data_IF_083673563064
#
_entry.id   IF_083673563064
#
_cell.length_a   1.000
_cell.length_b   1.000
_cell.length_c   1.000
_cell.angle_alpha   90.00
_cell.angle_beta   90.00
_cell.angle_gamma   90.00
#
_symmetry.space_group_name_H-M   'P 1'
#
loop_
_entity.id
_entity.type
_entity.pdbx_description
1 polymer ?
2 non-polymer ?
3 non-polymer ?
4 non-polymer ?
5 water ?
#
# COMPACT_ATOMS: atom_id res chain seq x y z
N UNK A 10 20.31 2.01 -7.60
CA UNK A 10 21.37 1.03 -7.77
C UNK A 10 20.85 -0.25 -8.41
N UNK A 11 19.54 -0.47 -8.32
CA UNK A 11 18.91 -1.68 -8.82
C UNK A 11 18.00 -1.39 -10.02
N UNK A 12 17.77 -2.40 -10.89
CA UNK A 12 16.80 -2.36 -11.98
C UNK A 12 15.56 -3.24 -11.68
N UNK A 13 14.82 -3.64 -12.71
CA UNK A 13 13.60 -4.44 -12.52
C UNK A 13 13.01 -5.07 -13.79
N UNK A 14 12.56 -6.34 -13.72
CA UNK A 14 11.80 -7.02 -14.77
C UNK A 14 10.29 -6.76 -14.62
N UNK A 15 9.52 -6.89 -15.70
CA UNK A 15 8.10 -6.55 -15.66
C UNK A 15 7.20 -7.68 -16.14
N UNK A 16 5.97 -7.71 -15.64
CA UNK A 16 4.97 -8.62 -16.17
C UNK A 16 4.37 -8.03 -17.44
N UNK A 17 4.00 -8.89 -18.38
CA UNK A 17 3.24 -8.44 -19.53
C UNK A 17 1.78 -8.75 -19.26
N UNK A 18 0.93 -7.73 -19.44
CA UNK A 18 -0.49 -7.86 -19.17
C UNK A 18 -1.26 -7.77 -20.46
N UNK A 19 -2.12 -8.74 -20.72
CA UNK A 19 -3.03 -8.67 -21.85
C UNK A 19 -4.47 -8.76 -21.37
N UNK A 20 -5.26 -7.75 -21.65
CA UNK A 20 -6.67 -7.80 -21.21
C UNK A 20 -7.47 -8.71 -22.13
N UNK A 21 -8.16 -9.67 -21.54
CA UNK A 21 -8.90 -10.66 -22.32
C UNK A 21 -10.38 -10.32 -22.42
N UNK A 22 -10.90 -9.61 -21.43
CA UNK A 22 -12.31 -9.27 -21.39
C UNK A 22 -12.52 -8.09 -20.45
N UNK A 23 -13.45 -7.20 -20.80
CA UNK A 23 -13.82 -6.10 -19.90
C UNK A 23 -15.31 -6.13 -19.73
N UNK A 24 -15.79 -5.71 -18.53
CA UNK A 24 -17.23 -5.67 -18.31
C UNK A 24 -17.81 -4.43 -18.97
N UNK A 25 -19.09 -4.49 -19.34
CA UNK A 25 -19.80 -3.36 -19.94
C UNK A 25 -19.76 -2.18 -18.98
N UNK A 26 -20.02 -2.45 -17.69
CA UNK A 26 -19.93 -1.40 -16.68
C UNK A 26 -18.95 -1.79 -15.60
N UNK A 27 -18.03 -0.88 -15.29
CA UNK A 27 -17.08 -1.13 -14.20
C UNK A 27 -17.56 -0.37 -12.96
N UNK A 28 -17.78 -1.08 -11.86
CA UNK A 28 -18.36 -0.45 -10.67
C UNK A 28 -17.33 -0.03 -9.63
N UNK A 29 -16.12 -0.59 -9.73
CA UNK A 29 -15.06 -0.35 -8.76
C UNK A 29 -13.82 -1.02 -9.29
N UNK A 30 -12.66 -0.40 -9.06
CA UNK A 30 -11.42 -0.99 -9.51
C UNK A 30 -10.56 -1.44 -8.33
N UNK A 31 -9.78 -2.50 -8.52
CA UNK A 31 -8.94 -3.02 -7.45
C UNK A 31 -7.82 -2.06 -7.06
N UNK A 32 -7.52 -2.05 -5.77
CA UNK A 32 -6.54 -1.15 -5.16
C UNK A 32 -5.86 -1.92 -4.03
N UNK A 33 -4.60 -1.61 -3.74
CA UNK A 33 -3.87 -2.31 -2.68
C UNK A 33 -4.69 -2.48 -1.42
N UNK A 34 -4.68 -3.69 -0.88
CA UNK A 34 -5.48 -4.00 0.30
C UNK A 34 -6.79 -4.71 0.04
N UNK A 35 -7.35 -4.56 -1.17
CA UNK A 35 -8.63 -5.19 -1.50
C UNK A 35 -8.52 -6.71 -1.49
N UNK A 36 -9.61 -7.37 -1.16
CA UNK A 36 -9.69 -8.81 -1.34
C UNK A 36 -10.31 -9.09 -2.71
N UNK A 37 -9.62 -9.89 -3.52
CA UNK A 37 -10.10 -10.17 -4.86
C UNK A 37 -10.53 -11.64 -4.94
N UNK A 38 -11.74 -11.90 -5.41
CA UNK A 38 -12.14 -13.29 -5.60
C UNK A 38 -11.94 -13.60 -7.08
N UNK A 39 -11.08 -14.56 -7.38
CA UNK A 39 -10.70 -14.80 -8.76
C UNK A 39 -10.77 -16.27 -9.14
N UNK A 40 -11.02 -16.55 -10.42
CA UNK A 40 -10.72 -17.86 -10.96
C UNK A 40 -9.44 -17.68 -11.73
N UNK A 41 -8.58 -18.70 -11.76
CA UNK A 41 -7.43 -18.63 -12.63
C UNK A 41 -7.02 -19.99 -13.17
N UNK A 42 -6.34 -19.95 -14.29
CA UNK A 42 -5.61 -21.10 -14.79
C UNK A 42 -4.16 -20.67 -14.92
N UNK A 43 -3.24 -21.54 -14.55
CA UNK A 43 -1.84 -21.21 -14.63
C UNK A 43 -1.12 -22.19 -15.54
N UNK A 44 -0.28 -21.68 -16.42
CA UNK A 44 0.42 -22.49 -17.43
C UNK A 44 1.90 -22.19 -17.42
N UNK A 45 2.71 -23.17 -17.80
CA UNK A 45 4.12 -22.93 -18.06
C UNK A 45 4.19 -22.39 -19.48
N UNK A 46 4.89 -21.27 -19.68
CA UNK A 46 5.05 -20.71 -21.02
C UNK A 46 5.87 -21.66 -21.87
N UNK A 47 6.85 -22.32 -21.24
CA UNK A 47 7.81 -23.16 -21.96
C UNK A 47 7.13 -24.18 -22.87
N UNK A 48 6.18 -24.95 -22.33
CA UNK A 48 5.50 -25.98 -23.10
C UNK A 48 3.98 -25.85 -23.14
N UNK A 49 3.46 -24.77 -22.57
CA UNK A 49 2.03 -24.51 -22.59
C UNK A 49 1.20 -25.38 -21.66
N UNK A 50 1.87 -26.14 -20.80
CA UNK A 50 1.19 -27.06 -19.90
C UNK A 50 0.50 -26.37 -18.72
N UNK A 51 -0.69 -26.87 -18.39
CA UNK A 51 -1.50 -26.37 -17.28
C UNK A 51 -0.96 -26.88 -15.95
N UNK A 52 -0.63 -25.99 -15.02
CA UNK A 52 -0.18 -26.48 -13.71
C UNK A 52 -1.25 -26.32 -12.63
N UNK A 53 -2.25 -25.49 -12.88
CA UNK A 53 -3.33 -25.35 -11.91
C UNK A 53 -4.55 -24.68 -12.53
N UNK A 54 -5.72 -25.16 -12.13
CA UNK A 54 -6.97 -24.50 -12.48
C UNK A 54 -7.90 -24.49 -11.29
N UNK A 55 -8.39 -23.30 -10.93
CA UNK A 55 -9.34 -23.18 -9.82
C UNK A 55 -10.67 -23.83 -10.19
N UNK A 56 -10.95 -23.98 -11.49
CA UNK A 56 -12.17 -24.67 -11.90
C UNK A 56 -12.09 -26.16 -11.62
N UNK A 57 -10.89 -26.68 -11.49
CA UNK A 57 -10.71 -28.11 -11.32
C UNK A 57 -10.37 -28.52 -9.90
N UNK A 58 -9.79 -27.62 -9.13
CA UNK A 58 -9.33 -27.96 -7.80
C UNK A 58 -10.39 -27.61 -6.76
N UNK A 59 -10.48 -28.39 -5.69
CA UNK A 59 -11.40 -28.08 -4.58
C UNK A 59 -12.82 -27.77 -5.10
N UNK A 60 -13.30 -28.65 -5.98
CA UNK A 60 -14.67 -28.57 -6.49
C UNK A 60 -15.03 -27.24 -7.13
N UNK A 61 -14.04 -26.62 -7.76
CA UNK A 61 -14.26 -25.41 -8.52
C UNK A 61 -14.44 -24.12 -7.75
N UNK A 62 -14.00 -24.07 -6.49
CA UNK A 62 -14.04 -22.84 -5.73
C UNK A 62 -13.17 -21.76 -6.38
N UNK A 63 -13.69 -20.55 -6.56
CA UNK A 63 -12.74 -19.49 -6.86
C UNK A 63 -11.92 -19.22 -5.58
N UNK A 64 -10.84 -18.44 -5.70
CA UNK A 64 -9.96 -18.20 -4.57
C UNK A 64 -9.83 -16.73 -4.22
N UNK A 65 -9.64 -16.44 -2.94
CA UNK A 65 -9.45 -15.07 -2.48
C UNK A 65 -7.98 -14.73 -2.51
N UNK A 66 -7.66 -13.50 -2.93
CA UNK A 66 -6.29 -13.02 -3.02
C UNK A 66 -6.28 -11.57 -2.58
N UNK A 67 -5.44 -11.23 -1.61
CA UNK A 67 -5.28 -9.84 -1.18
C UNK A 67 -4.27 -9.16 -2.09
N UNK A 68 -4.68 -8.04 -2.70
CA UNK A 68 -3.83 -7.31 -3.62
C UNK A 68 -2.82 -6.43 -2.89
N UNK A 69 -1.58 -6.42 -3.37
CA UNK A 69 -0.61 -5.42 -2.95
C UNK A 69 0.11 -5.62 -1.63
N UNK A 70 0.08 -6.83 -1.09
CA UNK A 70 0.84 -7.12 0.13
C UNK A 70 1.76 -8.30 -0.03
N UNK A 71 2.05 -8.67 -1.28
CA UNK A 71 2.88 -9.85 -1.57
C UNK A 71 2.37 -11.12 -0.91
N UNK A 72 1.06 -11.30 -0.97
CA UNK A 72 0.45 -12.49 -0.40
C UNK A 72 0.81 -13.72 -1.23
N UNK A 73 1.10 -13.49 -2.51
CA UNK A 73 1.39 -14.55 -3.45
C UNK A 73 2.59 -14.15 -4.29
N UNK A 74 2.49 -14.30 -5.62
CA UNK A 74 3.62 -14.00 -6.51
C UNK A 74 3.77 -12.50 -6.71
N UNK A 75 5.00 -12.05 -6.92
CA UNK A 75 5.23 -10.63 -7.21
C UNK A 75 4.44 -10.18 -8.44
N UNK A 76 4.40 -11.03 -9.45
CA UNK A 76 3.73 -10.71 -10.70
C UNK A 76 2.24 -10.50 -10.57
N UNK A 77 1.64 -11.18 -9.60
CA UNK A 77 0.21 -10.94 -9.36
C UNK A 77 -0.03 -9.51 -8.83
N UNK A 78 0.79 -9.08 -7.89
CA UNK A 78 0.73 -7.70 -7.40
C UNK A 78 0.92 -6.69 -8.53
N UNK A 79 1.85 -6.98 -9.44
CA UNK A 79 2.12 -6.07 -10.54
C UNK A 79 1.01 -6.10 -11.61
N UNK A 80 0.31 -7.23 -11.74
CA UNK A 80 -0.60 -7.39 -12.87
C UNK A 80 -2.09 -7.23 -12.62
N UNK A 81 -2.48 -7.09 -11.36
CA UNK A 81 -3.90 -7.12 -11.01
C UNK A 81 -4.43 -5.83 -10.39
N UNK A 82 -3.72 -4.72 -10.61
CA UNK A 82 -4.17 -3.43 -10.10
C UNK A 82 -5.19 -2.80 -11.06
N UNK A 83 -6.13 -2.05 -10.52
CA UNK A 83 -7.07 -1.29 -11.34
C UNK A 83 -8.02 -2.16 -12.15
N UNK A 84 -8.34 -3.33 -11.62
CA UNK A 84 -9.11 -4.34 -12.33
C UNK A 84 -10.58 -4.30 -11.91
N UNK A 85 -11.51 -4.54 -12.85
CA UNK A 85 -12.95 -4.46 -12.57
C UNK A 85 -13.52 -5.87 -12.45
N UNK A 86 -14.56 -6.03 -11.65
CA UNK A 86 -15.32 -7.27 -11.61
C UNK A 86 -15.82 -7.55 -13.02
N UNK A 87 -15.60 -8.76 -13.50
CA UNK A 87 -16.00 -9.13 -14.85
C UNK A 87 -14.86 -8.95 -15.86
N UNK A 88 -13.75 -8.36 -15.40
CA UNK A 88 -12.55 -8.22 -16.23
C UNK A 88 -11.71 -9.51 -16.16
N UNK A 89 -11.11 -9.88 -17.29
CA UNK A 89 -10.21 -11.02 -17.34
C UNK A 89 -8.87 -10.57 -17.91
N UNK A 90 -7.77 -10.99 -17.29
CA UNK A 90 -6.43 -10.66 -17.76
C UNK A 90 -5.55 -11.89 -17.94
N UNK A 91 -4.70 -11.84 -18.95
CA UNK A 91 -3.62 -12.81 -19.07
C UNK A 91 -2.34 -12.15 -18.55
N UNK A 92 -1.70 -12.75 -17.55
CA UNK A 92 -0.40 -12.25 -17.08
C UNK A 92 0.69 -13.20 -17.56
N UNK A 93 1.71 -12.62 -18.18
CA UNK A 93 2.91 -13.35 -18.51
C UNK A 93 4.00 -12.89 -17.57
N UNK A 94 4.41 -13.80 -16.68
CA UNK A 94 5.26 -13.50 -15.56
C UNK A 94 6.63 -14.16 -15.69
N UNK A 95 7.69 -13.33 -15.80
CA UNK A 95 9.07 -13.83 -15.85
C UNK A 95 9.44 -14.41 -14.48
N UNK A 96 10.39 -15.36 -14.45
CA UNK A 96 10.72 -16.09 -13.21
C UNK A 96 11.00 -15.20 -12.00
N UNK A 97 11.70 -14.09 -12.19
CA UNK A 97 12.01 -13.17 -11.09
C UNK A 97 10.76 -12.64 -10.38
N UNK A 98 9.62 -12.72 -11.04
CA UNK A 98 8.35 -12.26 -10.47
C UNK A 98 7.42 -13.44 -10.19
N UNK A 99 7.94 -14.64 -10.39
CA UNK A 99 7.16 -15.83 -10.14
C UNK A 99 7.82 -16.64 -9.04
N UNK A 100 8.21 -17.86 -9.39
CA UNK A 100 8.86 -18.76 -8.43
C UNK A 100 10.38 -18.74 -8.50
N UNK A 101 10.93 -17.89 -9.37
CA UNK A 101 12.34 -17.58 -9.34
C UNK A 101 13.30 -18.63 -9.87
N UNK A 102 14.57 -18.42 -9.58
CA UNK A 102 15.66 -19.29 -10.03
C UNK A 102 15.55 -20.66 -9.40
N UNK A 103 14.98 -20.73 -8.20
CA UNK A 103 14.85 -21.99 -7.50
C UNK A 103 13.71 -22.82 -8.06
N UNK A 104 12.62 -22.14 -8.40
CA UNK A 104 11.39 -22.81 -8.74
C UNK A 104 10.77 -23.30 -7.44
N UNK A 105 9.61 -23.92 -7.53
CA UNK A 105 8.97 -24.46 -6.35
C UNK A 105 8.05 -25.61 -6.74
N UNK A 106 8.22 -26.76 -6.10
CA UNK A 106 7.40 -27.93 -6.37
C UNK A 106 7.39 -28.34 -7.84
N UNK A 107 6.20 -28.35 -8.43
CA UNK A 107 6.04 -28.78 -9.82
C UNK A 107 6.39 -27.69 -10.83
N UNK A 108 6.75 -26.51 -10.35
CA UNK A 108 7.21 -25.44 -11.24
C UNK A 108 8.72 -25.46 -11.33
N UNK A 109 9.26 -25.83 -12.50
CA UNK A 109 10.72 -25.93 -12.67
C UNK A 109 11.41 -24.59 -12.49
N UNK A 110 12.73 -24.61 -12.22
CA UNK A 110 13.51 -23.37 -12.06
C UNK A 110 13.45 -22.47 -13.30
N UNK A 111 13.47 -21.15 -13.08
CA UNK A 111 13.52 -20.18 -14.16
C UNK A 111 12.32 -20.27 -15.12
N UNK A 112 11.14 -20.55 -14.55
CA UNK A 112 9.95 -20.72 -15.36
C UNK A 112 9.21 -19.40 -15.58
N UNK A 113 8.98 -19.07 -16.84
CA UNK A 113 8.03 -18.02 -17.16
C UNK A 113 6.63 -18.64 -17.07
N UNK A 114 5.71 -17.90 -16.46
CA UNK A 114 4.38 -18.38 -16.14
C UNK A 114 3.32 -17.60 -16.91
N UNK A 115 2.25 -18.29 -17.29
CA UNK A 115 1.10 -17.61 -17.89
C UNK A 115 -0.14 -17.86 -17.04
N UNK A 116 -0.76 -16.79 -16.56
CA UNK A 116 -2.01 -16.93 -15.82
C UNK A 116 -3.13 -16.24 -16.56
N UNK A 117 -4.28 -16.90 -16.67
CA UNK A 117 -5.50 -16.24 -17.11
C UNK A 117 -6.35 -16.10 -15.87
N UNK A 118 -6.76 -14.88 -15.56
CA UNK A 118 -7.36 -14.60 -14.28
C UNK A 118 -8.64 -13.80 -14.47
N UNK A 119 -9.72 -14.26 -13.87
CA UNK A 119 -11.04 -13.62 -13.97
C UNK A 119 -11.43 -13.06 -12.60
N UNK A 120 -11.84 -11.81 -12.53
CA UNK A 120 -12.21 -11.21 -11.25
C UNK A 120 -13.73 -11.27 -11.03
N UNK A 121 -14.13 -12.02 -10.00
CA UNK A 121 -15.54 -12.25 -9.67
C UNK A 121 -16.11 -11.25 -8.67
N UNK A 122 -15.26 -10.71 -7.80
CA UNK A 122 -15.76 -9.86 -6.72
C UNK A 122 -14.62 -9.14 -6.04
N UNK A 123 -14.90 -7.93 -5.54
CA UNK A 123 -13.94 -7.21 -4.71
C UNK A 123 -14.55 -7.03 -3.34
N UNK A 124 -13.80 -7.37 -2.30
CA UNK A 124 -14.28 -7.09 -0.94
C UNK A 124 -13.28 -6.26 -0.19
N UNK A 125 -13.78 -5.52 0.80
CA UNK A 125 -12.95 -4.68 1.64
C UNK A 125 -12.04 -5.51 2.49
N UNK A 126 -10.77 -5.11 2.54
CA UNK A 126 -9.81 -5.76 3.43
C UNK A 126 -10.13 -5.46 4.89
N UNK A 127 -9.67 -6.33 5.80
CA UNK A 127 -10.01 -6.18 7.22
C UNK A 127 -9.27 -5.02 7.88
N UNK A 128 -9.77 -4.53 9.00
CA UNK A 128 -9.08 -3.52 9.79
C UNK A 128 -7.77 -4.11 10.29
N UNK A 129 -6.64 -3.44 10.04
CA UNK A 129 -5.36 -4.01 10.45
C UNK A 129 -4.73 -3.28 11.64
N UNK A 130 -3.94 -4.04 12.41
CA UNK A 130 -3.20 -3.45 13.51
C UNK A 130 -2.28 -2.34 12.98
N UNK A 131 -1.66 -2.60 11.84
CA UNK A 131 -0.78 -1.64 11.16
C UNK A 131 -1.46 -0.30 10.88
N UNK A 132 -2.69 -0.36 10.36
CA UNK A 132 -3.42 0.87 10.08
C UNK A 132 -3.68 1.67 11.35
N UNK A 133 -4.03 0.98 12.43
CA UNK A 133 -4.29 1.65 13.70
C UNK A 133 -3.04 2.37 14.20
N UNK A 134 -1.91 1.66 14.19
CA UNK A 134 -0.66 2.25 14.66
C UNK A 134 -0.26 3.44 13.80
N UNK A 135 -0.50 3.35 12.49
CA UNK A 135 -0.15 4.43 11.57
C UNK A 135 -0.94 5.70 11.90
N UNK A 136 -2.17 5.51 12.32
CA UNK A 136 -3.06 6.63 12.66
C UNK A 136 -2.81 7.15 14.06
N UNK A 137 -2.43 6.24 14.96
CA UNK A 137 -2.22 6.60 16.36
C UNK A 137 -0.89 7.32 16.53
N UNK A 138 -0.86 8.61 16.14
CA UNK A 138 0.38 9.37 16.09
C UNK A 138 1.12 9.46 17.43
N UNK A 139 0.38 9.53 18.55
CA UNK A 139 1.03 9.69 19.84
C UNK A 139 1.16 8.41 20.67
N UNK A 140 0.93 7.27 20.03
CA UNK A 140 1.11 5.95 20.65
C UNK A 140 0.38 5.77 21.99
N UNK A 141 -0.78 6.40 22.16
CA UNK A 141 -1.53 6.19 23.41
C UNK A 141 -2.62 5.14 23.24
N UNK A 142 -2.55 4.40 22.14
CA UNK A 142 -3.46 3.29 21.84
C UNK A 142 -4.92 3.70 21.70
N UNK A 143 -5.14 4.96 21.37
CA UNK A 143 -6.45 5.44 20.94
C UNK A 143 -6.29 6.53 19.90
N UNK A 144 -7.31 6.68 19.06
CA UNK A 144 -7.26 7.66 17.98
C UNK A 144 -8.09 8.88 18.36
N UNK A 145 -7.45 10.04 18.45
CA UNK A 145 -8.16 11.28 18.70
C UNK A 145 -8.83 11.74 17.41
N UNK A 146 -9.75 12.70 17.52
CA UNK A 146 -10.36 13.26 16.33
C UNK A 146 -9.31 13.91 15.45
N UNK A 147 -8.30 14.51 16.08
CA UNK A 147 -7.24 15.18 15.33
C UNK A 147 -6.39 14.17 14.55
N UNK A 148 -6.16 13.00 15.15
CA UNK A 148 -5.40 11.97 14.46
C UNK A 148 -6.15 11.43 13.25
N UNK A 149 -7.46 11.23 13.41
CA UNK A 149 -8.28 10.76 12.29
C UNK A 149 -8.38 11.84 11.20
N UNK A 150 -8.50 13.09 11.63
CA UNK A 150 -8.49 14.21 10.69
C UNK A 150 -7.16 14.25 9.91
N UNK A 151 -6.05 14.04 10.60
CA UNK A 151 -4.75 14.07 9.93
C UNK A 151 -4.66 12.99 8.87
N UNK A 152 -5.17 11.81 9.21
CA UNK A 152 -5.15 10.68 8.29
C UNK A 152 -6.01 10.98 7.04
N UNK A 153 -7.21 11.48 7.27
CA UNK A 153 -8.10 11.89 6.18
C UNK A 153 -7.42 12.92 5.30
N UNK A 154 -6.78 13.89 5.93
CA UNK A 154 -6.14 14.97 5.19
C UNK A 154 -5.09 14.40 4.25
N UNK A 155 -4.25 13.52 4.77
CA UNK A 155 -3.16 13.02 3.94
C UNK A 155 -3.66 12.08 2.83
N UNK A 156 -4.71 11.31 3.12
CA UNK A 156 -5.27 10.44 2.11
C UNK A 156 -6.03 11.22 1.03
N UNK A 157 -6.78 12.24 1.43
CA UNK A 157 -7.43 13.12 0.46
C UNK A 157 -6.40 13.74 -0.47
N UNK A 158 -5.31 14.24 0.12
CA UNK A 158 -4.26 14.90 -0.67
C UNK A 158 -3.64 13.94 -1.67
N UNK A 159 -3.45 12.69 -1.25
CA UNK A 159 -2.84 11.66 -2.08
C UNK A 159 -3.65 11.44 -3.35
N UNK A 160 -4.96 11.63 -3.25
CA UNK A 160 -5.85 11.42 -4.40
C UNK A 160 -6.30 12.72 -5.06
N UNK A 161 -5.62 13.82 -4.75
CA UNK A 161 -5.81 15.04 -5.49
C UNK A 161 -6.80 16.02 -4.89
N UNK A 162 -7.18 15.79 -3.64
CA UNK A 162 -8.21 16.60 -3.01
C UNK A 162 -7.67 17.38 -1.81
N UNK A 163 -7.61 18.69 -1.93
CA UNK A 163 -7.27 19.51 -0.78
C UNK A 163 -8.49 20.38 -0.49
N UNK A 164 -9.16 20.10 0.62
CA UNK A 164 -10.44 20.76 0.90
C UNK A 164 -10.46 21.47 2.25
N UNK A 165 -11.55 22.19 2.50
CA UNK A 165 -11.73 22.99 3.70
C UNK A 165 -11.93 22.16 4.96
N UNK A 166 -11.37 22.64 6.07
CA UNK A 166 -11.38 21.96 7.36
C UNK A 166 -12.78 21.51 7.77
N UNK A 167 -13.79 22.32 7.44
CA UNK A 167 -15.17 22.01 7.79
C UNK A 167 -15.58 20.64 7.26
N UNK A 168 -15.13 20.31 6.06
CA UNK A 168 -15.35 18.96 5.52
C UNK A 168 -14.74 17.88 6.42
N UNK A 169 -13.46 18.00 6.73
CA UNK A 169 -12.80 16.98 7.54
C UNK A 169 -13.44 16.87 8.92
N UNK A 170 -13.76 18.01 9.52
CA UNK A 170 -14.42 18.02 10.82
C UNK A 170 -15.76 17.30 10.75
N UNK A 171 -16.50 17.49 9.66
CA UNK A 171 -17.81 16.86 9.52
C UNK A 171 -17.68 15.34 9.32
N UNK A 172 -16.71 14.93 8.51
CA UNK A 172 -16.46 13.52 8.23
C UNK A 172 -15.97 12.78 9.47
N UNK A 173 -15.11 13.42 10.26
CA UNK A 173 -14.64 12.86 11.52
C UNK A 173 -15.79 12.60 12.51
N UNK A 174 -16.74 13.52 12.58
CA UNK A 174 -17.91 13.32 13.43
C UNK A 174 -18.76 12.15 12.94
N UNK A 175 -18.94 12.03 11.63
CA UNK A 175 -19.64 10.87 11.07
C UNK A 175 -18.99 9.58 11.54
N UNK A 176 -17.66 9.54 11.47
CA UNK A 176 -16.90 8.35 11.84
C UNK A 176 -17.00 8.04 13.33
N UNK A 177 -16.79 9.06 14.16
CA UNK A 177 -16.82 8.88 15.61
C UNK A 177 -18.21 8.56 16.15
N UNK A 178 -19.24 9.00 15.42
CA UNK A 178 -20.62 8.72 15.81
C UNK A 178 -20.82 7.22 16.00
N UNK A 179 -20.20 6.44 15.13
CA UNK A 179 -20.29 4.99 15.20
C UNK A 179 -19.18 4.34 16.04
N UNK A 180 -17.95 4.81 15.90
CA UNK A 180 -16.81 4.10 16.45
C UNK A 180 -16.47 4.45 17.88
N UNK A 181 -16.76 5.68 18.29
CA UNK A 181 -16.58 6.07 19.69
C UNK A 181 -17.81 5.71 20.50
N UNK A 182 -17.70 4.71 21.37
CA UNK A 182 -18.87 4.18 22.08
C UNK A 182 -19.04 4.78 23.46
N UNK A 183 -17.98 4.80 24.26
CA UNK A 183 -18.07 5.43 25.57
C UNK A 183 -18.07 6.95 25.48
N UNK A 184 -17.81 7.46 24.27
CA UNK A 184 -17.82 8.89 23.98
C UNK A 184 -16.79 9.65 24.82
N UNK A 185 -15.59 9.08 24.97
CA UNK A 185 -14.51 9.82 25.60
C UNK A 185 -13.82 10.72 24.58
N UNK A 186 -14.29 10.64 23.33
CA UNK A 186 -13.75 11.45 22.26
C UNK A 186 -12.66 10.75 21.47
N UNK A 187 -12.45 9.48 21.79
CA UNK A 187 -11.40 8.69 21.17
C UNK A 187 -11.94 7.38 20.62
N UNK A 188 -11.18 6.78 19.73
CA UNK A 188 -11.46 5.43 19.27
C UNK A 188 -10.35 4.53 19.79
N UNK A 189 -10.62 3.83 20.88
CA UNK A 189 -9.66 2.91 21.49
C UNK A 189 -9.32 1.76 20.56
N UNK A 190 -8.24 1.05 20.86
CA UNK A 190 -7.86 -0.12 20.06
C UNK A 190 -9.00 -1.13 20.06
N UNK A 191 -9.63 -1.29 21.22
CA UNK A 191 -10.78 -2.17 21.34
C UNK A 191 -11.91 -1.77 20.38
N UNK A 192 -12.30 -0.50 20.42
CA UNK A 192 -13.34 0.01 19.53
C UNK A 192 -12.97 -0.13 18.04
N UNK A 193 -11.68 0.01 17.73
CA UNK A 193 -11.22 -0.07 16.33
C UNK A 193 -11.30 -1.49 15.76
N UNK A 194 -11.13 -2.49 16.62
CA UNK A 194 -11.01 -3.90 16.21
C UNK A 194 -12.07 -4.37 15.20
N UNK A 195 -13.33 -4.25 15.57
CA UNK A 195 -14.42 -4.63 14.67
C UNK A 195 -15.08 -3.40 14.08
N UNK A 196 -15.25 -3.39 12.76
CA UNK A 196 -16.18 -2.46 12.17
C UNK A 196 -17.53 -2.97 12.65
N UNK A 197 -18.18 -2.24 13.55
CA UNK A 197 -19.49 -2.66 14.03
C UNK A 197 -20.55 -2.46 12.96
N UNK A 198 -20.08 -2.08 11.77
CA UNK A 198 -20.86 -2.05 10.55
C UNK A 198 -21.32 -3.47 10.19
N UNK B 11 -2.98 -9.98 14.97
CA UNK B 11 -1.63 -9.44 15.09
C UNK B 11 -0.59 -10.52 14.76
N UNK B 12 -0.03 -10.45 13.54
CA UNK B 12 0.95 -11.42 13.03
C UNK B 12 2.29 -11.39 13.76
N UNK B 13 2.96 -12.53 13.81
CA UNK B 13 4.27 -12.64 14.45
C UNK B 13 5.34 -11.84 13.69
N UNK B 14 5.98 -10.89 14.38
CA UNK B 14 7.07 -10.10 13.76
C UNK B 14 8.33 -10.95 13.62
N UNK B 15 9.04 -10.77 12.52
CA UNK B 15 10.25 -11.56 12.28
C UNK B 15 11.49 -10.72 12.52
N UNK B 16 11.35 -9.40 12.46
CA UNK B 16 12.42 -8.52 12.86
C UNK B 16 12.14 -8.00 14.27
N UNK B 17 13.20 -7.86 15.07
CA UNK B 17 13.03 -7.26 16.38
C UNK B 17 13.12 -5.75 16.16
N UNK B 18 12.08 -5.03 16.55
CA UNK B 18 12.09 -3.58 16.40
C UNK B 18 12.13 -2.96 17.79
N UNK B 19 13.01 -1.99 17.99
CA UNK B 19 13.01 -1.28 19.26
C UNK B 19 13.00 0.22 18.96
N UNK B 20 12.02 0.94 19.49
CA UNK B 20 12.00 2.40 19.33
C UNK B 20 12.94 2.98 20.37
N UNK B 21 13.99 3.64 19.90
CA UNK B 21 15.01 4.16 20.79
C UNK B 21 14.64 5.55 21.29
N UNK B 22 13.96 6.31 20.44
CA UNK B 22 13.59 7.69 20.78
C UNK B 22 12.45 8.13 19.88
N UNK B 23 11.52 8.91 20.43
CA UNK B 23 10.41 9.49 19.67
C UNK B 23 10.51 11.03 19.74
N UNK B 24 9.93 11.72 18.75
CA UNK B 24 9.89 13.20 18.84
C UNK B 24 8.94 13.62 19.94
N UNK B 25 9.07 14.87 20.40
CA UNK B 25 8.14 15.41 21.38
C UNK B 25 6.72 15.30 20.83
N UNK B 26 6.58 15.56 19.53
CA UNK B 26 5.28 15.52 18.89
C UNK B 26 5.39 14.88 17.52
N UNK B 27 4.52 13.89 17.26
CA UNK B 27 4.51 13.24 15.95
C UNK B 27 3.32 13.72 15.13
N UNK B 28 3.60 14.23 13.93
CA UNK B 28 2.56 14.78 13.09
C UNK B 28 2.18 13.86 11.93
N UNK B 29 2.96 12.81 11.75
CA UNK B 29 2.79 11.93 10.59
C UNK B 29 3.64 10.67 10.74
N UNK B 30 3.08 9.52 10.41
CA UNK B 30 3.80 8.24 10.50
C UNK B 30 3.95 7.60 9.13
N UNK B 31 5.07 6.91 8.92
CA UNK B 31 5.37 6.33 7.61
C UNK B 31 4.37 5.25 7.23
N UNK B 32 4.11 5.14 5.94
CA UNK B 32 3.31 4.03 5.42
C UNK B 32 3.86 3.63 4.05
N UNK B 33 3.37 2.52 3.50
CA UNK B 33 3.82 2.05 2.21
C UNK B 33 3.81 3.14 1.16
N UNK B 34 4.87 3.21 0.37
CA UNK B 34 4.98 4.22 -0.67
C UNK B 34 5.70 5.48 -0.23
N UNK B 35 5.82 5.72 1.08
CA UNK B 35 6.50 6.93 1.57
C UNK B 35 7.99 6.89 1.30
N UNK B 36 8.57 8.02 0.93
CA UNK B 36 10.01 8.17 0.86
C UNK B 36 10.51 8.62 2.22
N UNK B 37 11.55 7.96 2.71
CA UNK B 37 12.08 8.23 4.04
C UNK B 37 13.53 8.68 3.92
N UNK B 38 13.84 9.86 4.45
CA UNK B 38 15.22 10.31 4.47
C UNK B 38 15.81 9.82 5.78
N UNK B 39 16.82 8.95 5.71
CA UNK B 39 17.38 8.35 6.91
C UNK B 39 18.88 8.42 7.01
N UNK B 40 19.37 8.50 8.24
CA UNK B 40 20.74 8.16 8.51
C UNK B 40 20.68 6.75 9.09
N UNK B 41 21.69 5.93 8.84
CA UNK B 41 21.73 4.64 9.53
C UNK B 41 23.13 4.10 9.70
N UNK B 42 23.27 3.19 10.64
CA UNK B 42 24.49 2.40 10.81
C UNK B 42 24.06 0.95 10.80
N UNK B 43 24.83 0.11 10.12
CA UNK B 43 24.54 -1.31 10.08
C UNK B 43 25.70 -2.13 10.60
N UNK B 44 25.40 -3.10 11.46
CA UNK B 44 26.42 -3.91 12.11
C UNK B 44 26.15 -5.40 11.93
N UNK B 45 27.20 -6.20 11.92
CA UNK B 45 27.04 -7.65 11.96
C UNK B 45 26.84 -8.04 13.42
N UNK B 46 25.76 -8.75 13.72
CA UNK B 46 25.54 -9.21 15.09
C UNK B 46 26.67 -10.14 15.56
N UNK B 47 27.27 -10.89 14.63
CA UNK B 47 28.29 -11.88 14.99
C UNK B 47 29.48 -11.30 15.75
N UNK B 48 30.04 -10.20 15.27
CA UNK B 48 31.26 -9.67 15.85
C UNK B 48 31.13 -8.18 16.18
N UNK B 49 29.93 -7.64 16.00
CA UNK B 49 29.67 -6.25 16.26
C UNK B 49 30.33 -5.28 15.29
N UNK B 50 30.87 -5.80 14.18
CA UNK B 50 31.57 -4.95 13.23
C UNK B 50 30.62 -4.06 12.43
N UNK B 51 31.02 -2.82 12.20
CA UNK B 51 30.25 -1.89 11.38
C UNK B 51 30.43 -2.25 9.91
N UNK B 52 29.35 -2.51 9.20
CA UNK B 52 29.50 -2.74 7.76
C UNK B 52 29.16 -1.51 6.92
N UNK B 53 28.33 -0.62 7.45
CA UNK B 53 28.02 0.60 6.75
C UNK B 53 27.47 1.68 7.68
N UNK B 54 27.85 2.92 7.40
CA UNK B 54 27.34 4.08 8.11
C UNK B 54 27.18 5.22 7.11
N UNK B 55 25.99 5.80 7.05
CA UNK B 55 25.77 6.92 6.14
C UNK B 55 26.67 8.08 6.55
N UNK B 56 26.98 8.18 7.85
CA UNK B 56 27.85 9.24 8.34
C UNK B 56 29.29 9.08 7.84
N UNK B 57 29.77 7.85 7.81
CA UNK B 57 31.17 7.59 7.47
C UNK B 57 31.40 7.19 6.01
N UNK B 58 30.43 6.50 5.41
CA UNK B 58 30.60 5.95 4.08
C UNK B 58 29.90 6.72 2.97
N UNK B 59 29.17 7.77 3.33
CA UNK B 59 28.35 8.48 2.35
C UNK B 59 28.61 9.99 2.35
N UNK B 60 29.83 10.36 2.67
CA UNK B 60 30.19 11.77 2.78
C UNK B 60 29.29 12.46 3.80
N UNK B 61 28.80 11.68 4.75
CA UNK B 61 28.01 12.17 5.86
C UNK B 61 26.56 12.44 5.53
N UNK B 62 26.16 12.16 4.30
CA UNK B 62 24.82 12.49 3.84
C UNK B 62 23.82 11.37 4.13
N UNK B 63 22.60 11.73 4.55
CA UNK B 63 21.56 10.71 4.72
C UNK B 63 21.10 10.22 3.35
N UNK B 64 20.33 9.16 3.32
CA UNK B 64 19.91 8.57 2.05
C UNK B 64 18.40 8.42 2.02
N UNK B 65 17.85 8.42 0.80
CA UNK B 65 16.42 8.23 0.61
C UNK B 65 16.11 6.76 0.40
N UNK B 66 15.07 6.29 1.07
CA UNK B 66 14.61 4.90 1.00
C UNK B 66 13.10 4.92 0.81
N UNK B 67 12.58 4.17 -0.15
CA UNK B 67 11.14 4.09 -0.32
C UNK B 67 10.62 2.87 0.43
N UNK B 68 9.64 3.09 1.30
CA UNK B 68 9.12 2.05 2.17
C UNK B 68 8.04 1.21 1.47
N UNK B 69 8.04 -0.09 1.76
CA UNK B 69 6.96 -0.95 1.34
C UNK B 69 6.92 -1.45 -0.09
N UNK B 70 8.04 -1.35 -0.81
CA UNK B 70 8.09 -1.83 -2.20
C UNK B 70 9.31 -2.73 -2.46
N UNK B 71 9.88 -3.29 -1.39
CA UNK B 71 11.09 -4.10 -1.49
C UNK B 71 12.19 -3.40 -2.28
N UNK B 72 12.35 -2.11 -2.02
CA UNK B 72 13.43 -1.36 -2.62
C UNK B 72 14.75 -1.86 -2.05
N UNK B 73 14.74 -2.25 -0.77
CA UNK B 73 15.94 -2.73 -0.10
C UNK B 73 15.67 -4.04 0.64
N UNK B 74 16.14 -4.15 1.89
CA UNK B 74 16.01 -5.41 2.63
C UNK B 74 14.57 -5.64 3.05
N UNK B 75 14.12 -6.90 3.06
CA UNK B 75 12.75 -7.18 3.50
C UNK B 75 12.54 -6.69 4.93
N UNK B 76 13.59 -6.81 5.74
CA UNK B 76 13.55 -6.40 7.14
C UNK B 76 13.32 -4.91 7.35
N UNK B 77 13.80 -4.09 6.41
CA UNK B 77 13.56 -2.65 6.47
C UNK B 77 12.08 -2.39 6.21
N UNK B 78 11.52 -3.08 5.22
CA UNK B 78 10.09 -2.99 4.93
C UNK B 78 9.23 -3.39 6.13
N UNK B 79 9.63 -4.43 6.84
CA UNK B 79 8.86 -4.86 8.01
C UNK B 79 9.10 -3.97 9.22
N UNK B 80 10.29 -3.36 9.31
CA UNK B 80 10.69 -2.69 10.53
C UNK B 80 10.52 -1.19 10.58
N UNK B 81 10.14 -0.56 9.46
CA UNK B 81 10.16 0.91 9.40
C UNK B 81 8.80 1.55 9.17
N UNK B 82 7.74 0.79 9.41
CA UNK B 82 6.37 1.31 9.30
C UNK B 82 5.97 2.08 10.56
N UNK B 83 5.15 3.10 10.39
CA UNK B 83 4.59 3.81 11.53
C UNK B 83 5.63 4.61 12.28
N UNK B 84 6.61 5.11 11.55
CA UNK B 84 7.74 5.82 12.14
C UNK B 84 7.56 7.32 11.94
N UNK B 85 8.04 8.12 12.91
CA UNK B 85 7.85 9.57 12.86
C UNK B 85 9.18 10.26 12.57
N UNK B 86 9.15 11.44 11.96
CA UNK B 86 10.37 12.26 11.91
C UNK B 86 10.93 12.54 13.32
N UNK B 87 12.22 12.29 13.50
CA UNK B 87 12.86 12.54 14.79
C UNK B 87 12.89 11.25 15.59
N UNK B 88 12.26 10.20 15.04
CA UNK B 88 12.28 8.91 15.70
C UNK B 88 13.54 8.14 15.30
N UNK B 89 14.04 7.33 16.22
CA UNK B 89 15.19 6.47 16.01
C UNK B 89 14.80 5.05 16.41
N UNK B 90 15.19 4.09 15.56
CA UNK B 90 14.83 2.69 15.74
C UNK B 90 16.01 1.77 15.58
N UNK B 91 16.02 0.73 16.39
CA UNK B 91 16.96 -0.37 16.22
C UNK B 91 16.17 -1.50 15.55
N UNK B 92 16.77 -2.10 14.53
CA UNK B 92 16.22 -3.33 13.93
C UNK B 92 17.21 -4.47 14.10
N UNK B 93 16.73 -5.62 14.54
CA UNK B 93 17.57 -6.80 14.51
C UNK B 93 16.96 -7.70 13.48
N UNK B 94 17.73 -7.97 12.43
CA UNK B 94 17.17 -8.59 11.23
C UNK B 94 17.84 -9.93 10.95
N UNK B 95 17.05 -11.02 11.00
CA UNK B 95 17.61 -12.34 10.70
C UNK B 95 17.95 -12.44 9.23
N UNK B 96 18.88 -13.32 8.87
CA UNK B 96 19.38 -13.40 7.48
C UNK B 96 18.28 -13.55 6.43
N UNK B 97 17.21 -14.29 6.73
CA UNK B 97 16.12 -14.49 5.78
C UNK B 97 15.49 -13.17 5.35
N UNK B 98 15.62 -12.14 6.19
CA UNK B 98 15.06 -10.84 5.87
C UNK B 98 16.16 -9.85 5.58
N UNK B 99 17.37 -10.37 5.48
CA UNK B 99 18.54 -9.58 5.13
C UNK B 99 19.09 -10.01 3.80
N UNK B 100 20.35 -10.42 3.78
CA UNK B 100 20.99 -10.89 2.55
C UNK B 100 21.10 -12.41 2.49
N UNK B 101 20.41 -13.09 3.41
CA UNK B 101 20.28 -14.54 3.41
C UNK B 101 21.58 -15.32 3.30
N UNK B 102 21.50 -16.48 2.65
CA UNK B 102 22.71 -17.19 2.27
C UNK B 102 23.30 -16.33 1.15
N UNK B 103 24.58 -16.53 0.85
CA UNK B 103 25.32 -15.74 -0.15
C UNK B 103 25.79 -14.38 0.38
N UNK B 104 24.94 -13.73 1.17
CA UNK B 104 25.30 -12.45 1.76
C UNK B 104 25.59 -11.40 0.69
N UNK B 105 26.34 -10.36 1.04
CA UNK B 105 26.77 -9.34 0.08
C UNK B 105 27.79 -8.37 0.65
N UNK B 106 28.73 -7.96 -0.19
CA UNK B 106 29.72 -6.97 0.19
C UNK B 106 30.50 -7.36 1.41
N UNK B 107 30.28 -6.63 2.51
CA UNK B 107 30.96 -6.94 3.77
C UNK B 107 30.12 -7.91 4.60
N UNK B 108 28.93 -8.22 4.11
CA UNK B 108 28.01 -9.08 4.85
C UNK B 108 28.06 -10.56 4.43
N UNK B 109 28.58 -11.42 5.32
CA UNK B 109 28.74 -12.85 5.10
C UNK B 109 27.40 -13.56 4.99
N UNK B 110 27.38 -14.77 4.40
CA UNK B 110 26.15 -15.56 4.36
C UNK B 110 25.59 -15.79 5.75
N UNK B 111 24.26 -15.83 5.86
CA UNK B 111 23.56 -16.17 7.08
C UNK B 111 23.85 -15.20 8.23
N UNK B 112 24.03 -13.92 7.91
CA UNK B 112 24.28 -12.91 8.93
C UNK B 112 22.99 -12.29 9.49
N UNK B 113 22.90 -12.23 10.81
CA UNK B 113 21.90 -11.41 11.46
C UNK B 113 22.46 -10.00 11.49
N UNK B 114 21.62 -9.02 11.12
CA UNK B 114 22.08 -7.65 11.00
C UNK B 114 21.43 -6.78 12.07
N UNK B 115 22.18 -5.81 12.57
CA UNK B 115 21.66 -4.84 13.53
C UNK B 115 21.77 -3.44 12.97
N UNK B 116 20.63 -2.75 12.85
CA UNK B 116 20.62 -1.39 12.32
C UNK B 116 20.21 -0.37 13.38
N UNK B 117 20.85 0.79 13.34
CA UNK B 117 20.48 1.96 14.10
C UNK B 117 20.03 3.00 13.07
N UNK B 118 18.74 3.34 13.05
CA UNK B 118 18.16 4.17 11.98
C UNK B 118 17.46 5.43 12.50
N UNK B 119 17.78 6.58 11.92
CA UNK B 119 17.24 7.88 12.31
C UNK B 119 16.40 8.42 11.16
N UNK B 120 15.14 8.75 11.41
CA UNK B 120 14.26 9.31 10.37
C UNK B 120 14.26 10.84 10.38
N UNK B 121 14.67 11.42 9.26
CA UNK B 121 14.85 12.86 9.15
C UNK B 121 13.69 13.56 8.43
N UNK B 122 13.08 12.89 7.46
CA UNK B 122 11.96 13.47 6.72
C UNK B 122 11.14 12.38 6.03
N UNK B 123 9.84 12.63 5.89
CA UNK B 123 8.97 11.77 5.13
C UNK B 123 8.39 12.55 3.95
N UNK B 124 8.37 11.94 2.76
CA UNK B 124 7.70 12.54 1.62
C UNK B 124 6.84 11.51 0.89
N UNK B 125 5.79 11.99 0.25
CA UNK B 125 4.98 11.16 -0.63
C UNK B 125 4.47 12.02 -1.77
N UNK B 126 4.59 11.53 -3.00
CA UNK B 126 4.13 12.31 -4.14
C UNK B 126 2.71 11.95 -4.48
N UNK B 127 1.79 12.93 -4.39
CA UNK B 127 0.37 12.63 -4.59
C UNK B 127 0.03 12.50 -6.06
N UNK B 128 -1.18 12.02 -6.37
CA UNK B 128 -1.73 12.01 -7.73
C UNK B 128 -0.98 11.17 -8.77
N UNK B 129 -0.68 9.93 -8.44
CA UNK B 129 -0.11 8.99 -9.40
C UNK B 129 -1.14 8.63 -10.46
N UNK B 130 -0.66 8.18 -11.63
CA UNK B 130 -1.54 7.72 -12.69
C UNK B 130 -2.43 6.60 -12.16
N UNK B 131 -1.88 5.76 -11.29
CA UNK B 131 -2.66 4.65 -10.74
C UNK B 131 -3.92 5.12 -10.00
N UNK B 132 -3.79 6.19 -9.21
CA UNK B 132 -4.94 6.73 -8.49
C UNK B 132 -6.01 7.25 -9.45
N UNK B 133 -5.57 7.98 -10.48
CA UNK B 133 -6.51 8.43 -11.50
C UNK B 133 -7.26 7.27 -12.14
N UNK B 134 -6.52 6.27 -12.63
CA UNK B 134 -7.12 5.12 -13.29
C UNK B 134 -8.11 4.40 -12.38
N UNK B 135 -7.78 4.29 -11.10
CA UNK B 135 -8.70 3.70 -10.13
C UNK B 135 -10.05 4.42 -10.10
N UNK B 136 -9.99 5.74 -10.17
CA UNK B 136 -11.19 6.54 -10.08
C UNK B 136 -11.99 6.58 -11.38
N UNK B 137 -11.29 6.49 -12.50
CA UNK B 137 -11.93 6.67 -13.81
C UNK B 137 -12.62 5.39 -14.25
N UNK B 138 -13.82 5.14 -13.70
CA UNK B 138 -14.49 3.85 -13.91
C UNK B 138 -14.91 3.55 -15.36
N UNK B 139 -15.12 4.58 -16.17
CA UNK B 139 -15.47 4.34 -17.57
C UNK B 139 -14.31 4.57 -18.55
N UNK B 140 -13.11 4.77 -18.02
CA UNK B 140 -11.88 4.89 -18.81
C UNK B 140 -11.94 5.93 -19.91
N UNK B 141 -12.60 7.06 -19.64
CA UNK B 141 -12.70 8.12 -20.63
C UNK B 141 -11.73 9.26 -20.38
N UNK B 142 -10.76 9.03 -19.49
CA UNK B 142 -9.72 10.02 -19.15
C UNK B 142 -10.24 11.32 -18.53
N UNK B 143 -11.43 11.28 -17.94
CA UNK B 143 -11.87 12.38 -17.10
C UNK B 143 -12.66 11.80 -15.93
N UNK B 144 -12.78 12.56 -14.84
CA UNK B 144 -13.53 12.08 -13.67
C UNK B 144 -14.85 12.81 -13.53
N UNK B 145 -15.96 12.06 -13.45
CA UNK B 145 -17.27 12.67 -13.25
C UNK B 145 -17.55 12.82 -11.77
N UNK B 146 -18.55 13.63 -11.42
CA UNK B 146 -18.93 13.76 -10.02
C UNK B 146 -19.34 12.40 -9.45
N UNK B 147 -20.05 11.61 -10.25
CA UNK B 147 -20.48 10.29 -9.83
C UNK B 147 -19.31 9.34 -9.60
N UNK B 148 -18.28 9.46 -10.44
CA UNK B 148 -17.09 8.64 -10.26
C UNK B 148 -16.40 9.02 -8.96
N UNK B 149 -16.31 10.32 -8.69
CA UNK B 149 -15.62 10.74 -7.47
C UNK B 149 -16.41 10.34 -6.22
N UNK B 150 -17.73 10.50 -6.29
CA UNK B 150 -18.61 10.11 -5.19
C UNK B 150 -18.50 8.62 -4.91
N UNK B 151 -18.45 7.82 -5.97
CA UNK B 151 -18.36 6.36 -5.81
C UNK B 151 -17.07 5.95 -5.14
N UNK B 152 -15.97 6.61 -5.52
CA UNK B 152 -14.67 6.34 -4.94
C UNK B 152 -14.64 6.71 -3.45
N UNK B 153 -15.15 7.89 -3.12
CA UNK B 153 -15.22 8.32 -1.72
C UNK B 153 -16.06 7.35 -0.87
N UNK B 154 -17.15 6.88 -1.45
CA UNK B 154 -18.05 5.97 -0.76
C UNK B 154 -17.34 4.68 -0.42
N UNK B 155 -16.68 4.06 -1.40
CA UNK B 155 -16.05 2.77 -1.12
C UNK B 155 -14.80 2.95 -0.26
N UNK B 156 -14.10 4.07 -0.39
CA UNK B 156 -12.92 4.31 0.42
C UNK B 156 -13.28 4.45 1.90
N UNK B 157 -14.38 5.12 2.17
CA UNK B 157 -14.90 5.19 3.53
C UNK B 157 -15.36 3.82 4.03
N UNK B 158 -16.17 3.16 3.20
CA UNK B 158 -16.78 1.91 3.60
C UNK B 158 -15.73 0.83 3.82
N UNK B 159 -14.59 0.95 3.14
CA UNK B 159 -13.46 0.03 3.30
C UNK B 159 -13.03 0.00 4.74
N UNK B 160 -12.87 1.20 5.30
CA UNK B 160 -12.42 1.36 6.67
C UNK B 160 -13.55 1.17 7.66
N UNK B 161 -14.74 0.81 7.16
CA UNK B 161 -15.91 0.67 8.00
C UNK B 161 -16.37 2.03 8.52
N UNK B 162 -16.05 3.08 7.76
CA UNK B 162 -16.48 4.44 8.11
C UNK B 162 -17.81 4.77 7.43
N UNK B 163 -18.79 5.20 8.21
CA UNK B 163 -20.13 5.47 7.68
C UNK B 163 -20.12 6.65 6.72
N UNK B 164 -20.89 6.52 5.65
CA UNK B 164 -20.98 7.57 4.64
C UNK B 164 -22.23 8.40 4.88
N UNK B 165 -22.04 9.67 5.25
CA UNK B 165 -23.16 10.59 5.32
C UNK B 165 -23.27 11.23 3.95
N UNK B 166 -24.34 10.90 3.23
CA UNK B 166 -24.45 11.27 1.83
C UNK B 166 -24.40 12.77 1.59
N UNK B 167 -25.10 13.54 2.42
CA UNK B 167 -25.07 15.00 2.30
C UNK B 167 -23.67 15.57 2.49
N UNK B 168 -22.91 15.06 3.45
CA UNK B 168 -21.54 15.51 3.63
C UNK B 168 -20.68 15.17 2.43
N UNK B 169 -20.89 13.99 1.85
CA UNK B 169 -20.12 13.57 0.68
C UNK B 169 -20.48 14.36 -0.58
N UNK B 170 -21.77 14.56 -0.82
CA UNK B 170 -22.23 15.36 -1.96
C UNK B 170 -21.64 16.76 -1.87
N UNK B 171 -21.61 17.31 -0.66
CA UNK B 171 -21.11 18.66 -0.44
C UNK B 171 -19.62 18.71 -0.67
N UNK B 172 -18.91 17.67 -0.21
CA UNK B 172 -17.48 17.56 -0.44
C UNK B 172 -17.18 17.45 -1.93
N UNK B 173 -17.92 16.62 -2.63
CA UNK B 173 -17.74 16.47 -4.08
C UNK B 173 -17.97 17.80 -4.80
N UNK B 174 -19.02 18.51 -4.41
CA UNK B 174 -19.32 19.78 -5.05
C UNK B 174 -18.18 20.78 -4.92
N UNK B 175 -17.57 20.82 -3.73
CA UNK B 175 -16.48 21.74 -3.47
C UNK B 175 -15.19 21.32 -4.17
N UNK B 176 -14.96 20.01 -4.24
CA UNK B 176 -13.82 19.51 -4.98
C UNK B 176 -13.90 19.95 -6.44
N UNK B 177 -15.06 19.76 -7.06
CA UNK B 177 -15.22 20.15 -8.46
C UNK B 177 -15.18 21.68 -8.68
N UNK B 178 -15.79 22.43 -7.78
CA UNK B 178 -15.70 23.90 -7.84
C UNK B 178 -14.23 24.33 -7.96
N UNK B 179 -13.37 23.66 -7.20
CA UNK B 179 -11.95 23.99 -7.12
C UNK B 179 -11.12 23.40 -8.25
N UNK B 180 -11.37 22.14 -8.60
CA UNK B 180 -10.50 21.42 -9.55
C UNK B 180 -10.98 21.44 -10.99
N UNK B 181 -12.28 21.63 -11.21
CA UNK B 181 -12.82 21.62 -12.57
C UNK B 181 -12.62 22.99 -13.17
N UNK B 182 -11.45 23.20 -13.75
CA UNK B 182 -11.02 24.54 -14.14
C UNK B 182 -11.80 25.11 -15.31
N UNK B 183 -12.16 24.26 -16.28
CA UNK B 183 -12.87 24.73 -17.46
C UNK B 183 -14.40 24.57 -17.35
N UNK B 184 -14.86 24.10 -16.20
CA UNK B 184 -16.28 24.01 -15.88
C UNK B 184 -17.12 23.22 -16.88
N UNK B 185 -16.59 22.09 -17.34
CA UNK B 185 -17.37 21.21 -18.20
C UNK B 185 -18.06 20.13 -17.37
N UNK B 186 -17.91 20.19 -16.05
CA UNK B 186 -18.49 19.19 -15.15
C UNK B 186 -17.60 18.00 -14.85
N UNK B 187 -16.43 17.96 -15.46
CA UNK B 187 -15.50 16.84 -15.26
C UNK B 187 -14.12 17.31 -14.79
N UNK B 188 -13.38 16.42 -14.14
CA UNK B 188 -11.97 16.69 -13.89
C UNK B 188 -11.19 15.81 -14.86
N UNK B 189 -10.60 16.45 -15.86
CA UNK B 189 -9.85 15.72 -16.89
C UNK B 189 -8.55 15.22 -16.30
N UNK B 190 -7.87 14.34 -17.03
CA UNK B 190 -6.55 13.88 -16.64
C UNK B 190 -5.60 15.06 -16.39
N UNK B 191 -5.64 16.07 -17.25
CA UNK B 191 -4.77 17.22 -17.08
C UNK B 191 -5.12 18.04 -15.83
N UNK B 192 -6.41 18.24 -15.61
CA UNK B 192 -6.88 18.96 -14.42
C UNK B 192 -6.57 18.21 -13.13
N UNK B 193 -6.60 16.89 -13.18
CA UNK B 193 -6.15 16.07 -12.07
C UNK B 193 -4.65 16.20 -11.83
N UNK B 194 -3.88 16.06 -12.90
CA UNK B 194 -2.42 15.96 -12.80
C UNK B 194 -1.77 17.27 -12.35
N UNK B 195 -2.14 18.37 -12.99
CA UNK B 195 -1.49 19.65 -12.74
C UNK B 195 -2.30 20.50 -11.78
N UNK B 196 -1.67 20.98 -10.71
CA UNK B 196 -2.37 21.72 -9.68
C UNK B 196 -1.74 23.07 -9.44
N UNK B 197 -2.60 24.08 -9.36
CA UNK B 197 -2.17 25.40 -8.98
C UNK B 197 -3.26 26.05 -8.11
N UNK B 198 -2.86 26.70 -7.03
CA UNK B 198 -3.82 27.41 -6.18
C UNK B 198 -4.06 28.81 -6.73
N UNK B 199 -3.09 29.29 -7.50
CA UNK B 199 -3.10 30.65 -8.02
C UNK B 199 -4.16 30.80 -9.12
#
# INVERSE_FOLDING_TARGET
AMADIGSEFLIPEPEVKIEVLQKPFICHRKTKGGDLMLVHYEGYLEKDGSLFHSTHKHNNGQPIWFTLGILEALKGWDQGLKGMCVGEKRKLIIPPALGYGKEGKGKIPPESTLIFNIDLLEIRNGPRSHESFQEMDLNDDWKLSKDEVKAYLKKEFEKHGAVVNESHHDALVEDIFDKEDEDKDGFISAREFTYKHDEL
AMADIGSEFLIPEPEVKIEVLQKPFICHRKTKGGDLMLVHYEGYLEKDGSLFHSTHKHNNGQPIWFTLGILEALKGWDQGLKGMCVGEKRKLIIPPALGYGKEGKGKIPPESTLIFNIDLLEIRNGPRSHESFQEMDLNDDWKLSKDEVKAYLKKEFEKHGAVVNESHHDALVEDIFDKEDEDKDGFISAREFTYKHDEL
#
